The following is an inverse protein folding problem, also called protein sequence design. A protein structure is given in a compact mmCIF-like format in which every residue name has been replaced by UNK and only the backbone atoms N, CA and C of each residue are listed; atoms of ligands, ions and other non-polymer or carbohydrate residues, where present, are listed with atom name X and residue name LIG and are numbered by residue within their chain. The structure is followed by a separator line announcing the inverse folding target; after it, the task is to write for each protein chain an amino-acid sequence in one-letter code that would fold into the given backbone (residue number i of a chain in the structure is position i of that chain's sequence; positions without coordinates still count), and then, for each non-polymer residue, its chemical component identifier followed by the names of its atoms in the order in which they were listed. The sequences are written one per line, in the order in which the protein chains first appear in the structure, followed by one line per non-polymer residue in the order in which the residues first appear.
data_IF_668020680000
#
_entry.id   IF_668020680000
#
_cell.length_a   1.000
_cell.length_b   1.000
_cell.length_c   1.000
_cell.angle_alpha   90.00
_cell.angle_beta   90.00
_cell.angle_gamma   90.00
#
_symmetry.space_group_name_H-M   'P 1'
#
loop_
_entity.id
_entity.type
_entity.pdbx_description
1 polymer ?
#
# COMPACT_ATOMS: atom_id res chain seq x y z
N UNK A 1 -20.92 22.79 -29.26
CA UNK A 1 -20.86 22.18 -27.80
C UNK A 1 -19.67 21.11 -27.47
N UNK A 2 -18.91 21.92 -27.11
CA UNK A 2 -17.28 20.60 -26.82
C UNK A 2 -17.88 19.67 -25.07
N UNK A 3 -18.64 20.29 -24.79
CA UNK A 3 -19.27 19.77 -23.13
C UNK A 3 -19.95 18.40 -23.63
N UNK A 4 -20.50 18.35 -24.67
CA UNK A 4 -20.70 16.77 -25.05
C UNK A 4 -20.18 15.92 -25.68
N UNK A 5 -19.10 16.05 -26.06
CA UNK A 5 -17.54 15.55 -26.77
C UNK A 5 -17.25 14.50 -25.58
N UNK A 6 -17.37 14.64 -24.36
CA UNK A 6 -16.92 13.56 -22.95
C UNK A 6 -17.97 12.60 -23.30
N UNK A 7 -19.16 12.79 -23.26
CA UNK A 7 -19.92 11.77 -23.47
C UNK A 7 -19.90 11.12 -24.82
N UNK A 8 -19.49 11.48 -25.99
CA UNK A 8 -19.27 11.08 -27.46
C UNK A 8 -17.59 10.35 -27.29
N UNK A 9 -16.95 10.80 -26.56
CA UNK A 9 -15.38 9.92 -26.36
C UNK A 9 -15.94 8.30 -25.90
N UNK A 10 -16.73 8.44 -24.63
CA UNK A 10 -16.87 7.11 -24.44
C UNK A 10 -17.92 6.33 -25.15
N UNK A 11 -18.28 6.95 -26.24
CA UNK A 11 -19.17 6.05 -27.48
C UNK A 11 -18.23 5.42 -27.89
N UNK A 12 -17.19 6.48 -28.34
CA UNK A 12 -16.57 6.05 -29.31
C UNK A 12 -15.34 4.77 -28.84
N UNK A 13 -15.15 5.00 -27.94
CA UNK A 13 -14.31 4.16 -27.06
C UNK A 13 -15.14 2.82 -27.28
N UNK A 14 -16.21 2.59 -26.81
CA UNK A 14 -17.09 1.47 -26.58
C UNK A 14 -17.50 0.63 -28.01
N UNK A 15 -17.52 2.05 -29.26
CA UNK A 15 -17.20 1.26 -30.41
C UNK A 15 -16.04 0.96 -30.81
N UNK A 16 -15.36 1.56 -30.82
CA UNK A 16 -14.18 0.20 -30.83
C UNK A 16 -13.86 -0.31 -30.31
N UNK A 17 -13.86 -0.85 -28.71
CA UNK A 17 -13.95 -2.31 -28.54
C UNK A 17 -14.79 -3.00 -29.21
N UNK A 18 -16.19 -2.91 -29.37
CA UNK A 18 -16.85 -3.83 -30.14
C UNK A 18 -16.85 -4.38 -31.58
N UNK A 19 -16.16 -2.81 -32.23
CA UNK A 19 -15.78 -3.15 -33.62
C UNK A 19 -13.93 -4.41 -33.32
N UNK A 20 -13.31 -3.85 -32.21
CA UNK A 20 -12.09 -5.27 -32.23
C UNK A 20 -12.54 -6.40 -31.81
N UNK A 21 -13.24 -6.49 -31.06
CA UNK A 21 -14.19 -7.45 -30.39
C UNK A 21 -14.76 -8.72 -31.54
N UNK A 22 -15.52 -7.50 -32.81
CA UNK A 22 -15.89 -8.60 -33.52
C UNK A 22 -14.95 -9.02 -34.85
N UNK A 23 -13.61 -7.97 -34.77
CA UNK A 23 -12.44 -8.24 -35.80
C UNK A 23 -11.84 -9.91 -34.85
N UNK A 24 -11.32 -9.49 -33.83
CA UNK A 24 -10.88 -10.97 -33.16
C UNK A 24 -11.41 -12.28 -33.03
N UNK A 25 -13.34 -11.85 -32.81
CA UNK A 25 -13.95 -13.37 -33.02
C UNK A 25 -14.10 -14.00 -34.45
N UNK A 26 -13.74 -12.46 -35.35
CA UNK A 26 -13.85 -13.62 -36.75
C UNK A 26 -12.21 -14.23 -36.89
N UNK A 27 -11.43 -13.01 -36.70
CA UNK A 27 -9.99 -14.04 -37.08
C UNK A 27 -9.78 -14.92 -36.24
N UNK A 28 -9.87 -15.42 -34.89
CA UNK A 28 -9.66 -16.16 -34.46
C UNK A 28 -10.21 -17.53 -34.21
N UNK A 29 -11.80 -17.53 -34.83
CA UNK A 29 -13.22 -17.98 -34.84
C UNK A 29 -13.62 -18.51 -33.73
N UNK A 30 -13.04 -18.00 -32.47
CA UNK A 30 -13.62 -18.15 -31.13
C UNK A 30 -14.98 -17.14 -30.36
N UNK A 31 -15.16 -17.82 -29.55
CA UNK A 31 -16.16 -16.75 -29.21
C UNK A 31 -16.15 -15.42 -28.85
N UNK A 32 -17.04 -14.71 -28.17
CA UNK A 32 -16.53 -12.86 -27.87
C UNK A 32 -15.96 -13.20 -26.20
N UNK A 33 -16.99 -14.06 -25.68
CA UNK A 33 -16.23 -14.52 -24.40
C UNK A 33 -14.75 -14.66 -24.42
N UNK A 34 -14.31 -16.02 -24.51
CA UNK A 34 -13.23 -16.42 -25.73
C UNK A 34 -12.08 -15.48 -25.66
N UNK A 35 -12.52 -14.42 -26.72
CA UNK A 35 -11.46 -13.44 -27.17
C UNK A 35 -11.21 -12.29 -25.87
N UNK A 36 -12.01 -12.23 -24.69
CA UNK A 36 -11.85 -10.73 -23.52
C UNK A 36 -11.20 -11.90 -22.80
N UNK A 37 -10.54 -13.13 -22.83
CA UNK A 37 -9.84 -13.45 -21.73
C UNK A 37 -8.48 -14.23 -22.49
N UNK A 38 -8.35 -14.14 -24.09
CA UNK A 38 -7.40 -14.30 -24.83
C UNK A 38 -6.17 -12.94 -25.03
N UNK A 39 -7.16 -12.10 -24.95
CA UNK A 39 -5.91 -11.19 -25.38
C UNK A 39 -7.20 -9.94 -24.53
N UNK A 40 -6.36 -9.02 -23.45
CA UNK A 40 -6.49 -7.44 -23.20
C UNK A 40 -6.70 -6.77 -24.07
N UNK A 41 -7.98 -6.01 -24.30
CA UNK A 41 -7.74 -4.74 -25.12
C UNK A 41 -7.17 -3.72 -25.26
N UNK A 42 -6.36 -3.13 -26.12
CA UNK A 42 -5.25 -2.46 -26.11
C UNK A 42 -6.16 -1.29 -26.93
N UNK A 43 -6.43 0.37 -25.95
CA UNK A 43 -7.21 0.82 -26.69
C UNK A 43 -6.23 1.64 -27.67
N UNK A 44 -6.73 1.46 -28.82
CA UNK A 44 -5.63 2.14 -30.57
C UNK A 44 -5.07 3.52 -29.89
N UNK A 45 -4.01 3.90 -30.42
CA UNK A 45 -3.35 5.31 -30.22
C UNK A 45 -4.60 6.50 -30.43
N UNK A 46 -5.75 6.75 -29.87
CA UNK A 46 -6.37 8.09 -30.23
C UNK A 46 -6.03 9.31 -28.78
N UNK A 47 -5.91 10.10 -29.82
CA UNK A 47 -6.05 11.43 -29.41
C UNK A 47 -5.09 11.86 -28.44
N UNK A 48 -4.30 12.64 -29.40
CA UNK A 48 -3.08 13.79 -29.27
C UNK A 48 -4.20 14.79 -29.19
N UNK A 49 -3.90 15.92 -27.75
CA UNK A 49 -4.47 16.90 -27.67
C UNK A 49 -3.69 18.00 -28.44
N UNK A 50 -4.23 18.77 -29.42
CA UNK A 50 -3.72 20.20 -30.17
C UNK A 50 -3.86 21.68 -29.28
N UNK A 51 -3.89 22.36 -29.26
CA UNK A 51 -3.65 23.38 -29.23
C UNK A 51 -5.20 23.68 -29.56
N UNK A 52 -5.87 23.18 -30.39
CA UNK A 52 -7.08 23.91 -31.24
C UNK A 52 -8.22 22.77 -30.03
N UNK A 53 -7.89 22.06 -29.38
CA UNK A 53 -9.11 21.21 -28.86
C UNK A 53 -8.96 21.84 -27.26
N UNK A 54 -8.32 22.97 -27.05
CA UNK A 54 -8.07 23.34 -25.37
C UNK A 54 -8.77 24.72 -26.01
N UNK A 55 -9.60 25.31 -24.52
CA UNK A 55 -10.47 26.38 -24.67
C UNK A 55 -9.80 26.74 -23.57
N UNK A 56 -9.33 27.81 -22.77
CA UNK A 56 -8.43 28.18 -21.40
C UNK A 56 -10.15 29.79 -20.96
N UNK A 57 -10.89 30.00 -22.48
CA UNK A 57 -11.68 31.35 -21.55
C UNK A 57 -12.33 30.46 -20.84
N UNK A 58 -12.95 29.22 -20.26
CA UNK A 58 -14.16 28.98 -19.94
C UNK A 58 -13.61 28.66 -18.29
N UNK A 59 -12.25 28.13 -18.55
CA UNK A 59 -11.49 27.26 -16.72
C UNK A 59 -10.39 27.68 -17.08
N UNK A 60 -9.55 27.79 -15.69
CA UNK A 60 -7.75 27.88 -15.50
C UNK A 60 -7.85 26.04 -15.21
N UNK A 61 -8.86 25.12 -15.25
CA UNK A 61 -8.85 24.23 -14.62
C UNK A 61 -9.04 23.05 -15.94
N UNK A 62 -7.61 22.00 -15.91
CA UNK A 62 -7.88 20.96 -16.73
C UNK A 62 -8.32 19.34 -15.50
N UNK A 63 -8.96 18.23 -15.69
CA UNK A 63 -8.92 17.36 -15.53
C UNK A 63 -8.76 16.16 -16.79
N UNK A 64 -7.06 15.27 -16.49
CA UNK A 64 -6.89 14.62 -17.48
C UNK A 64 -7.14 12.85 -17.03
N UNK A 65 -7.65 12.35 -17.73
CA UNK A 65 -8.05 10.95 -17.22
C UNK A 65 -7.43 9.65 -17.66
N UNK A 66 -6.39 9.02 -17.16
CA UNK A 66 -5.56 7.74 -17.56
C UNK A 66 -6.36 6.65 -17.32
N UNK A 67 -6.43 5.49 -17.89
CA UNK A 67 -7.11 4.52 -17.53
C UNK A 67 -6.20 3.31 -18.63
N UNK A 68 -6.22 2.06 -17.60
CA UNK A 68 -5.56 0.56 -17.83
C UNK A 68 -6.65 -0.18 -17.44
N UNK A 69 -6.61 -0.95 -18.73
CA UNK A 69 -7.42 -2.22 -18.38
C UNK A 69 -6.48 -3.61 -17.82
N UNK A 70 -6.67 -3.83 -16.60
CA UNK A 70 -6.38 -5.21 -16.55
C UNK A 70 -7.47 -6.11 -16.48
N UNK A 71 -7.21 -7.25 -17.47
CA UNK A 71 -8.10 -8.14 -17.46
C UNK A 71 -7.48 -9.22 -16.63
N UNK A 72 -8.01 -10.50 -16.22
CA UNK A 72 -7.91 -12.23 -15.91
C UNK A 72 -7.41 -12.55 -17.52
N UNK A 73 -5.98 -13.30 -16.94
CA UNK A 73 -5.51 -14.20 -18.08
C UNK A 73 -4.29 -13.73 -18.74
N UNK A 74 -3.45 -12.72 -18.55
CA UNK A 74 -2.80 -11.89 -19.12
C UNK A 74 -2.18 -11.13 -17.89
N UNK A 75 -0.78 -11.26 -17.61
CA UNK A 75 0.41 -10.41 -16.53
C UNK A 75 0.39 -8.94 -17.19
N UNK A 76 0.84 -8.25 -16.57
CA UNK A 76 1.21 -7.12 -17.24
C UNK A 76 2.53 -6.51 -17.21
N UNK A 77 2.87 -6.02 -18.26
CA UNK A 77 4.48 -5.80 -18.71
C UNK A 77 5.02 -4.74 -18.54
N UNK A 78 6.11 -4.47 -18.46
CA UNK A 78 6.71 -3.18 -18.38
C UNK A 78 6.46 -2.37 -19.69
N UNK A 79 5.57 -2.13 -20.23
CA UNK A 79 5.76 -1.79 -21.74
C UNK A 79 4.61 -0.28 -21.86
N UNK A 80 4.82 0.61 -22.91
CA UNK A 80 4.01 1.62 -23.09
C UNK A 80 2.21 1.24 -23.13
N UNK A 81 1.62 2.01 -22.33
CA UNK A 81 0.34 1.74 -22.37
C UNK A 81 -0.24 0.83 -21.33
N UNK A 82 0.40 -0.10 -21.14
CA UNK A 82 0.44 -0.61 -19.48
C UNK A 82 0.99 -0.03 -17.84
N UNK A 83 2.17 -0.63 -17.88
CA UNK A 83 2.94 -0.11 -16.60
C UNK A 83 3.21 0.86 -16.89
N UNK A 84 3.64 1.86 -18.37
CA UNK A 84 4.29 2.57 -18.79
C UNK A 84 3.61 3.79 -19.33
N UNK A 85 3.25 4.91 -19.52
CA UNK A 85 2.61 5.98 -20.44
C UNK A 85 2.96 5.92 -21.70
N UNK A 86 1.85 5.99 -22.38
CA UNK A 86 1.61 6.45 -23.69
C UNK A 86 2.84 6.97 -23.89
N UNK A 87 2.84 7.40 -25.50
CA UNK A 87 4.15 9.01 -26.11
C UNK A 87 3.00 9.65 -25.59
N UNK A 88 1.76 9.96 -26.37
CA UNK A 88 0.60 10.55 -26.63
C UNK A 88 -0.09 11.18 -25.20
N UNK A 89 -0.01 10.05 -24.33
CA UNK A 89 -0.22 10.48 -22.65
C UNK A 89 0.45 11.55 -22.36
N UNK A 90 2.07 11.24 -22.69
CA UNK A 90 3.15 12.28 -22.10
C UNK A 90 2.59 13.62 -22.61
N UNK A 91 2.70 13.51 -23.85
CA UNK A 91 2.35 15.02 -24.90
C UNK A 91 1.25 15.77 -24.69
N UNK A 92 0.01 15.23 -24.34
CA UNK A 92 -1.18 15.35 -23.56
C UNK A 92 -0.63 16.28 -22.18
N UNK A 93 -0.25 15.24 -21.27
CA UNK A 93 0.01 15.94 -19.70
C UNK A 93 1.05 17.11 -19.83
N UNK A 94 2.08 17.24 -20.85
CA UNK A 94 2.96 18.27 -21.08
C UNK A 94 2.21 19.41 -21.45
N UNK A 95 1.08 19.68 -22.78
CA UNK A 95 0.43 20.63 -23.47
C UNK A 95 -0.17 20.71 -22.33
N UNK A 96 -1.27 20.22 -21.37
CA UNK A 96 -2.74 20.86 -19.98
C UNK A 96 -1.29 21.11 -19.39
N UNK A 97 -0.58 20.82 -18.67
CA UNK A 97 0.65 21.78 -17.64
C UNK A 97 1.27 22.56 -18.29
N UNK A 98 1.32 22.85 -19.16
CA UNK A 98 1.69 24.36 -19.60
C UNK A 98 0.51 25.50 -20.01
N UNK A 99 -0.53 25.01 -20.40
CA UNK A 99 -1.45 25.63 -20.69
C UNK A 99 -2.60 26.23 -19.78
N UNK A 100 -2.76 25.05 -18.39
CA UNK A 100 -3.80 25.73 -17.81
C UNK A 100 -2.97 25.68 -16.47
N UNK A 101 -3.44 26.85 -15.13
CA UNK A 101 -3.11 27.11 -14.14
C UNK A 101 -3.25 25.88 -13.36
N UNK A 102 -3.70 24.78 -13.83
CA UNK A 102 -4.09 23.62 -12.84
C UNK A 102 -4.57 22.18 -13.96
N UNK A 103 -3.77 21.53 -13.26
CA UNK A 103 -3.83 20.01 -13.97
C UNK A 103 -3.58 18.95 -12.83
N UNK A 104 -4.87 18.53 -12.72
CA UNK A 104 -5.14 17.50 -11.96
C UNK A 104 -5.37 15.92 -12.81
N UNK A 105 -4.58 14.94 -12.68
CA UNK A 105 -4.08 13.89 -13.49
C UNK A 105 -5.20 12.78 -12.70
N UNK A 106 -6.14 12.28 -13.07
CA UNK A 106 -7.16 11.20 -12.53
C UNK A 106 -6.72 9.69 -13.14
N UNK A 107 -6.22 8.69 -11.99
CA UNK A 107 -6.00 7.54 -12.96
C UNK A 107 -7.28 6.65 -12.42
N UNK A 108 -7.78 5.73 -13.46
CA UNK A 108 -9.01 4.90 -13.51
C UNK A 108 -8.24 3.35 -13.28
N UNK A 109 -7.40 2.75 -12.56
CA UNK A 109 -6.07 1.94 -13.31
C UNK A 109 -6.38 0.64 -11.95
N UNK A 110 -6.09 -0.28 -12.51
CA UNK A 110 -6.59 -1.56 -11.15
C UNK A 110 -5.69 -1.75 -10.37
N UNK A 111 -4.39 -1.59 -11.09
CA UNK A 111 -3.07 -2.01 -10.11
C UNK A 111 -1.76 -0.41 -10.75
N UNK A 112 -0.65 -0.99 -10.12
CA UNK A 112 0.32 -0.14 -10.01
C UNK A 112 0.34 0.27 -11.33
N UNK A 113 1.30 1.22 -11.97
CA UNK A 113 2.04 1.86 -12.95
C UNK A 113 3.23 3.22 -12.94
N UNK A 114 3.80 3.18 -13.59
CA UNK A 114 4.99 3.76 -13.54
C UNK A 114 4.86 5.87 -13.52
N UNK A 115 4.78 6.56 -12.46
CA UNK A 115 4.24 7.89 -11.88
C UNK A 115 5.70 8.42 -11.95
N UNK A 116 6.91 8.20 -12.19
CA UNK A 116 7.57 8.91 -11.75
C UNK A 116 8.22 9.96 -12.57
N UNK A 117 7.60 9.89 -14.04
CA UNK A 117 8.00 10.96 -15.19
C UNK A 117 6.42 12.01 -14.87
N UNK A 118 5.56 11.60 -14.12
CA UNK A 118 3.85 12.33 -14.85
C UNK A 118 4.23 13.15 -12.87
N UNK A 119 5.11 12.74 -11.92
CA UNK A 119 5.27 13.40 -10.84
C UNK A 119 6.21 14.60 -10.95
N UNK A 120 7.01 14.34 -11.96
CA UNK A 120 8.41 15.17 -12.01
C UNK A 120 7.99 16.72 -13.21
N UNK A 121 6.72 16.64 -13.99
CA UNK A 121 6.02 17.34 -15.12
C UNK A 121 5.55 18.45 -14.01
N UNK A 122 6.41 19.63 -13.86
CA UNK A 122 5.92 21.31 -13.73
C UNK A 122 4.63 21.14 -14.12
N UNK A 123 3.65 22.05 -13.68
CA UNK A 123 2.37 21.98 -13.86
C UNK A 123 0.91 21.03 -13.46
N UNK A 124 1.62 19.54 -13.15
CA UNK A 124 0.90 18.73 -12.26
C UNK A 124 0.65 18.88 -11.05
N UNK A 125 -0.82 19.31 -10.84
CA UNK A 125 -0.73 20.38 -9.57
C UNK A 125 -1.05 18.64 -8.32
N UNK A 126 -2.18 17.94 -9.02
CA UNK A 126 -2.48 16.55 -8.33
C UNK A 126 -2.77 15.48 -9.10
N UNK A 127 -2.33 14.62 -8.52
CA UNK A 127 -2.71 13.10 -9.15
C UNK A 127 -3.76 12.40 -7.92
N UNK A 128 -5.04 11.80 -8.73
CA UNK A 128 -6.00 11.76 -7.86
C UNK A 128 -6.05 9.43 -8.39
N UNK A 129 -5.75 8.58 -7.66
CA UNK A 129 -5.84 6.93 -7.57
C UNK A 129 -7.28 7.26 -7.91
N UNK A 130 -8.37 7.26 -8.45
CA UNK A 130 -9.78 6.48 -8.57
C UNK A 130 -9.91 5.21 -8.45
N UNK A 131 -8.79 4.22 -9.03
CA UNK A 131 -9.33 2.82 -9.18
C UNK A 131 -10.54 2.32 -10.24
N UNK A 132 -11.00 1.11 -9.91
CA UNK A 132 -11.77 1.16 -11.01
C UNK A 132 -13.16 1.02 -10.60
N UNK A 133 -13.98 1.89 -9.77
CA UNK A 133 -15.21 2.47 -9.11
C UNK A 133 -16.45 1.98 -9.75
N UNK A 134 -16.68 1.23 -11.08
CA UNK A 134 -17.71 0.69 -11.26
C UNK A 134 -18.66 1.89 -11.71
N UNK A 135 -20.07 1.59 -11.99
CA UNK A 135 -21.16 2.64 -12.05
C UNK A 135 -21.58 3.76 -11.54
N UNK A 136 -20.83 4.04 -10.40
CA UNK A 136 -21.30 5.47 -9.76
C UNK A 136 -19.67 6.47 -9.37
N UNK A 137 -18.59 5.69 -10.25
CA UNK A 137 -17.30 6.27 -9.98
C UNK A 137 -17.02 7.71 -10.53
N UNK A 138 -17.68 8.21 -11.20
CA UNK A 138 -18.09 9.31 -12.26
C UNK A 138 -18.26 10.42 -11.41
N UNK A 139 -19.35 9.92 -10.35
CA UNK A 139 -20.01 10.88 -9.53
C UNK A 139 -19.58 10.95 -7.66
N UNK A 140 -18.97 9.92 -8.04
CA UNK A 140 -17.87 10.23 -6.59
C UNK A 140 -16.57 10.73 -6.88
N UNK A 141 -16.21 10.63 -8.17
CA UNK A 141 -14.59 11.69 -8.36
C UNK A 141 -15.03 13.15 -8.00
N UNK A 142 -16.63 13.44 -8.69
CA UNK A 142 -16.88 14.66 -8.75
C UNK A 142 -17.07 15.25 -7.07
N UNK A 143 -17.16 14.46 -6.41
CA UNK A 143 -17.89 15.02 -4.92
C UNK A 143 -16.75 15.46 -4.57
N UNK A 144 -15.11 14.19 -4.57
CA UNK A 144 -14.14 14.53 -4.33
C UNK A 144 -13.24 15.96 -5.47
N UNK A 145 -13.21 16.41 -6.36
CA UNK A 145 -12.63 17.50 -7.26
C UNK A 145 -13.37 18.60 -6.36
N UNK A 146 -14.93 18.23 -6.53
CA UNK A 146 -15.25 19.76 -5.78
C UNK A 146 -15.32 20.07 -4.41
N UNK A 147 -14.78 19.05 -3.74
CA UNK A 147 -14.48 19.20 -1.76
C UNK A 147 -15.27 18.78 -1.05
N UNK A 148 -16.86 18.43 -1.82
CA UNK A 148 -17.98 17.78 -1.22
C UNK A 148 -17.44 17.07 -0.50
N UNK A 149 -16.50 15.89 -0.86
CA UNK A 149 -15.72 14.91 0.29
C UNK A 149 -14.33 14.98 -0.30
N UNK A 150 -13.70 14.57 1.09
CA UNK A 150 -12.63 15.24 1.35
C UNK A 150 -11.98 13.47 1.32
N UNK A 151 -11.26 13.05 0.76
CA UNK A 151 -10.39 12.13 0.34
C UNK A 151 -9.88 11.41 1.23
N UNK A 152 -9.92 9.72 1.78
CA UNK A 152 -9.50 9.18 3.01
C UNK A 152 -8.90 7.88 2.47
N UNK A 153 -9.22 7.38 1.72
CA UNK A 153 -8.41 6.35 0.69
C UNK A 153 -6.65 6.52 1.20
N UNK A 154 -6.00 4.98 1.57
CA UNK A 154 -4.79 4.94 1.28
C UNK A 154 -4.33 3.95 -0.06
N UNK A 155 -2.80 3.59 -0.02
CA UNK A 155 -2.70 2.59 -1.04
C UNK A 155 -2.43 1.66 -0.54
N UNK A 156 -3.21 0.73 -1.20
CA UNK A 156 -2.85 -0.88 -0.92
C UNK A 156 -1.36 -1.60 -1.15
N UNK A 157 -0.83 -0.85 -2.03
CA UNK A 157 0.17 -0.84 -2.56
C UNK A 157 1.52 -0.27 -2.45
N UNK A 158 2.62 -0.31 -2.84
CA UNK A 158 3.61 -0.20 -2.95
C UNK A 158 4.03 0.34 -4.18
N UNK A 159 4.35 1.77 -4.53
CA UNK A 159 4.42 2.04 -5.76
C UNK A 159 6.27 2.79 -5.62
N UNK A 160 6.63 1.71 -6.54
CA UNK A 160 7.95 2.16 -7.26
C UNK A 160 8.25 3.62 -7.91
N UNK A 161 9.75 3.47 -7.72
CA UNK A 161 10.44 4.69 -8.48
C UNK A 161 10.28 4.45 -10.16
N UNK A 162 10.91 3.02 -9.89
CA UNK A 162 10.94 2.32 -11.03
C UNK A 162 10.98 0.69 -11.25
N UNK A 163 10.39 0.26 -12.79
CA UNK A 163 10.04 -1.27 -12.30
C UNK A 163 10.88 -2.14 -12.11
N UNK A 164 12.14 -1.55 -11.95
CA UNK A 164 13.24 -2.92 -11.92
C UNK A 164 13.25 -2.33 -10.35
N UNK A 165 12.75 -1.47 -9.43
CA UNK A 165 12.71 -1.46 -7.85
C UNK A 165 12.06 -2.89 -7.12
N UNK A 166 11.15 -3.18 -7.93
CA UNK A 166 10.44 -4.43 -7.69
C UNK A 166 11.42 -5.84 -7.77
N UNK A 167 11.30 -6.36 -6.62
CA UNK A 167 12.13 -7.47 -6.16
C UNK A 167 11.93 -8.66 -7.42
N UNK A 168 10.87 -8.87 -8.23
CA UNK A 168 10.48 -9.87 -8.84
C UNK A 168 10.75 -9.50 -10.07
N UNK A 169 11.00 -8.01 -10.71
CA UNK A 169 10.91 -7.54 -11.79
C UNK A 169 11.83 -8.39 -12.82
N UNK A 170 12.58 -8.41 -12.87
CA UNK A 170 13.52 -8.89 -13.84
C UNK A 170 12.96 -10.69 -14.04
N UNK A 171 12.31 -11.16 -13.87
CA UNK A 171 11.77 -12.45 -13.73
C UNK A 171 10.42 -13.06 -13.85
N UNK A 172 9.83 -11.98 -13.43
CA UNK A 172 7.99 -12.35 -13.20
C UNK A 172 7.72 -12.66 -14.62
N UNK A 173 6.99 -13.82 -14.76
CA UNK A 173 5.98 -13.79 -16.13
C UNK A 173 6.73 -13.90 -17.34
N UNK A 174 8.21 -14.05 -17.49
CA UNK A 174 8.95 -13.55 -18.88
C UNK A 174 10.21 -14.03 -18.38
N UNK A 175 10.30 -15.07 -17.25
CA UNK A 175 11.66 -15.87 -17.24
C UNK A 175 11.17 -17.63 -17.75
N UNK A 176 11.66 -17.75 -19.13
CA UNK A 176 12.16 -18.66 -20.02
C UNK A 176 11.13 -20.06 -19.98
N UNK A 177 10.27 -20.19 -18.96
CA UNK A 177 8.83 -21.21 -18.63
C UNK A 177 7.82 -20.58 -18.04
N UNK A 178 6.65 -20.81 -19.33
CA UNK A 178 5.13 -20.37 -18.93
C UNK A 178 4.67 -20.87 -17.98
N UNK A 179 5.24 -22.55 -17.50
CA UNK A 179 4.83 -23.43 -16.65
C UNK A 179 5.03 -23.50 -14.94
N UNK A 180 5.95 -22.76 -15.04
CA UNK A 180 7.38 -23.02 -13.66
C UNK A 180 7.54 -21.47 -13.10
N UNK A 181 6.70 -20.44 -12.23
CA UNK A 181 7.49 -19.46 -11.54
C UNK A 181 8.10 -19.89 -10.20
N UNK A 182 8.96 -19.47 -9.90
CA UNK A 182 10.10 -19.31 -8.82
C UNK A 182 9.43 -18.10 -7.84
N UNK A 183 8.69 -18.20 -6.98
CA UNK A 183 8.27 -16.80 -5.49
C UNK A 183 9.94 -16.95 -4.90
N UNK A 184 10.96 -16.18 -5.18
CA UNK A 184 12.11 -15.83 -4.93
C UNK A 184 11.91 -14.85 -3.65
N UNK A 185 10.73 -13.86 -3.51
CA UNK A 185 10.46 -12.86 -2.79
C UNK A 185 10.72 -13.60 -1.24
N UNK A 186 10.16 -14.59 -0.61
CA UNK A 186 10.38 -15.00 0.39
C UNK A 186 9.22 -13.98 0.95
N UNK A 187 9.49 -13.60 2.54
CA UNK A 187 8.86 -12.91 3.26
C UNK A 187 8.28 -11.30 2.47
N UNK A 188 9.65 -11.10 1.28
CA UNK A 188 9.94 -9.78 1.49
C UNK A 188 8.59 -9.18 0.00
N UNK A 189 7.54 -9.48 0.50
CA UNK A 189 6.61 -8.40 -0.66
C UNK A 189 5.82 -7.25 -0.17
N UNK A 190 5.70 -6.32 -1.15
CA UNK A 190 5.65 -4.82 -0.97
C UNK A 190 6.53 -4.09 -0.16
N UNK A 191 5.98 -3.24 0.59
CA UNK A 191 6.33 -2.35 1.48
C UNK A 191 7.72 -3.06 2.61
N UNK A 192 7.28 -4.73 3.03
CA UNK A 192 8.29 -5.54 3.83
C UNK A 192 9.45 -5.22 2.58
N UNK A 193 9.94 -5.66 1.91
CA UNK A 193 10.58 -5.61 1.00
C UNK A 193 11.33 -3.64 0.81
N UNK A 194 10.83 -2.69 0.55
CA UNK A 194 11.01 -1.42 0.36
C UNK A 194 11.76 -0.97 1.26
N UNK A 195 11.36 -1.44 2.68
CA UNK A 195 11.60 -1.09 3.95
C UNK A 195 12.82 -1.67 4.85
N UNK A 196 12.60 -2.66 4.32
CA UNK A 196 14.29 -3.66 4.94
C UNK A 196 15.06 -3.63 3.84
N UNK A 197 14.96 -3.03 2.73
CA UNK A 197 16.17 -3.42 1.60
C UNK A 197 16.95 -1.86 1.92
N UNK A 198 15.99 -1.12 2.16
CA UNK A 198 16.22 0.81 2.31
C UNK A 198 16.03 1.24 0.71
N UNK A 199 15.03 0.25 0.09
CA UNK A 199 14.56 0.97 -1.55
C UNK A 199 13.45 2.51 -1.25
N UNK A 200 13.98 3.19 -1.19
CA UNK A 200 12.71 4.23 -1.34
C UNK A 200 11.78 4.59 -2.50
N UNK A 201 10.42 4.43 -2.20
CA UNK A 201 9.47 3.99 -2.94
C UNK A 201 9.03 5.58 -3.33
N UNK A 202 8.43 5.64 -4.48
CA UNK A 202 7.70 6.64 -4.98
C UNK A 202 6.03 7.65 -3.96
N UNK A 203 5.52 6.06 -3.45
CA UNK A 203 4.87 6.29 -2.37
C UNK A 203 4.84 4.70 -2.25
N UNK A 204 4.75 5.20 -0.65
CA UNK A 204 4.68 3.88 0.23
C UNK A 204 3.81 3.48 0.14
N UNK A 205 3.54 2.03 0.69
CA UNK A 205 2.25 1.54 1.44
C UNK A 205 1.38 2.07 2.09
N UNK A 206 0.05 2.18 2.26
CA UNK A 206 -0.58 3.34 3.24
C UNK A 206 -0.54 4.69 2.76
N UNK A 207 -0.29 5.07 2.13
CA UNK A 207 0.30 6.72 1.38
C UNK A 207 -1.24 6.94 1.23
N UNK A 208 -1.73 8.38 1.68
CA UNK A 208 -3.13 8.84 0.75
C UNK A 208 -2.77 10.59 1.58
N UNK A 209 -3.20 11.73 0.84
CA UNK A 209 -3.55 12.57 1.20
C UNK A 209 -4.96 13.23 1.40
N UNK A 210 -5.01 14.27 1.91
CA UNK A 210 -6.22 14.05 2.45
C UNK A 210 -6.30 15.91 2.23
N UNK A 211 -7.56 16.81 2.55
CA UNK A 211 -7.93 18.39 2.21
C UNK A 211 -7.31 19.13 3.79
N UNK A 212 -7.60 17.94 4.68
CA UNK A 212 -7.12 18.58 6.14
C UNK A 212 -6.26 17.48 6.66
N UNK A 213 -5.59 17.96 7.69
CA UNK A 213 -4.23 17.87 8.31
C UNK A 213 -4.48 17.01 9.67
N UNK A 214 -3.88 16.00 10.48
CA UNK A 214 -4.02 15.46 11.15
C UNK A 214 -2.93 15.14 12.06
N UNK A 215 -2.98 15.23 13.41
CA UNK A 215 -2.27 14.52 14.52
C UNK A 215 -2.79 13.49 15.51
N UNK A 216 -1.73 12.35 14.93
CA UNK A 216 -1.62 10.96 15.78
C UNK A 216 -1.00 11.19 16.82
N UNK A 217 -1.46 10.68 18.03
CA UNK A 217 -1.21 10.41 19.40
C UNK A 217 -0.99 9.33 19.99
N UNK A 218 -0.47 8.00 20.12
CA UNK A 218 -0.22 7.26 20.90
C UNK A 218 -0.49 6.98 22.56
N UNK A 219 -1.23 6.82 22.63
CA UNK A 219 -1.07 6.49 24.41
C UNK A 219 -0.29 5.48 25.30
N UNK A 220 -0.47 5.11 26.26
CA UNK A 220 0.10 3.97 26.87
C UNK A 220 -0.75 2.45 26.36
N UNK A 221 0.40 1.88 25.57
CA UNK A 221 0.08 0.30 25.21
C UNK A 221 -0.06 -0.13 26.47
N UNK A 222 -1.00 -1.41 26.49
CA UNK A 222 -1.25 -2.05 27.24
C UNK A 222 -1.70 -3.84 26.69
N UNK A 223 -1.62 -4.85 27.49
CA UNK A 223 -1.74 -6.46 27.27
C UNK A 223 -2.27 -6.59 28.26
N UNK A 224 -3.80 -7.47 27.69
CA UNK A 224 -4.68 -8.20 28.75
C UNK A 224 -4.37 -9.46 27.90
N UNK A 225 -4.02 -10.33 28.27
CA UNK A 225 -4.01 -11.96 28.01
C UNK A 225 -3.10 -11.82 27.33
N UNK A 226 -3.56 -12.49 25.73
CA UNK A 226 -2.56 -12.42 24.42
C UNK A 226 -3.24 -10.95 23.79
N UNK A 227 -4.12 -10.15 23.56
CA UNK A 227 -4.72 -8.88 23.19
C UNK A 227 -3.87 -7.62 23.55
N UNK A 228 -3.12 -7.14 22.83
CA UNK A 228 -2.19 -6.01 22.85
C UNK A 228 -3.13 -4.54 22.52
N UNK A 229 -2.73 -3.98 23.06
CA UNK A 229 -4.11 -2.95 23.07
C UNK A 229 -3.62 -1.35 23.02
N UNK A 230 -3.67 -0.76 22.15
CA UNK A 230 -2.74 0.80 21.78
C UNK A 230 -4.18 1.77 21.49
N UNK A 231 -4.30 2.72 22.62
CA UNK A 231 -4.91 4.12 22.98
C UNK A 231 -4.28 5.37 21.88
N UNK A 232 -5.14 5.54 20.88
CA UNK A 232 -4.44 6.40 20.20
C UNK A 232 -5.83 7.33 20.13
N UNK A 233 -4.99 8.58 20.13
CA UNK A 233 -5.74 9.76 19.87
C UNK A 233 -5.40 10.88 18.46
N UNK A 234 -6.57 10.62 18.31
CA UNK A 234 -6.70 11.49 16.47
C UNK A 234 -7.17 12.86 16.39
N UNK A 235 -6.66 13.79 16.05
CA UNK A 235 -7.32 15.41 15.84
C UNK A 235 -7.27 15.71 14.58
N UNK A 236 -8.14 16.15 13.86
CA UNK A 236 -8.22 17.19 12.94
C UNK A 236 -7.84 18.49 12.95
N UNK A 237 -6.14 18.84 12.71
CA UNK A 237 -5.51 20.20 13.20
C UNK A 237 -5.83 21.39 11.80
N UNK A 238 -6.50 20.14 10.44
CA UNK A 238 -6.90 21.93 9.89
C UNK A 238 -8.15 22.77 10.15
N UNK A 239 -8.41 23.83 9.49
CA UNK A 239 -9.12 24.79 9.56
C UNK A 239 -10.43 25.01 9.01
N UNK A 240 -10.43 24.16 7.87
CA UNK A 240 -11.80 24.61 6.81
C UNK A 240 -12.30 22.50 6.73
N UNK A 241 -11.69 22.02 6.49
CA UNK A 241 -12.24 20.70 5.80
C UNK A 241 -12.20 19.50 7.06
N UNK A 242 -13.59 19.16 6.89
CA UNK A 242 -13.94 17.92 7.62
C UNK A 242 -13.06 16.09 7.02
N UNK A 243 -12.92 15.25 7.94
CA UNK A 243 -12.23 14.04 7.40
C UNK A 243 -11.82 13.32 7.96
N UNK A 244 -11.68 11.80 7.72
CA UNK A 244 -11.01 10.51 8.20
C UNK A 244 -9.71 10.35 7.92
N UNK A 245 -9.14 9.84 9.09
CA UNK A 245 -7.45 9.20 8.61
C UNK A 245 -7.30 8.00 9.35
N UNK A 246 -6.64 7.25 8.35
CA UNK A 246 -6.39 5.83 8.82
C UNK A 246 -4.90 5.71 9.71
N UNK A 247 -5.60 5.52 10.73
CA UNK A 247 -4.04 4.92 11.92
C UNK A 247 -4.14 3.17 11.36
N UNK A 248 -2.61 3.32 11.54
CA UNK A 248 -1.92 2.06 11.32
C UNK A 248 -1.14 1.92 12.11
N UNK A 249 -1.02 0.51 13.06
CA UNK A 249 0.12 0.22 13.70
C UNK A 249 0.78 -1.13 13.23
N UNK A 250 2.33 -0.85 13.49
CA UNK A 250 3.35 -1.74 12.69
C UNK A 250 3.57 -2.33 13.86
N UNK A 251 4.34 -3.69 13.87
CA UNK A 251 5.37 -3.94 14.57
C UNK A 251 6.59 -4.36 13.87
N UNK A 252 7.91 -4.22 15.09
CA UNK A 252 8.89 -4.81 14.12
C UNK A 252 9.97 -5.67 15.73
N UNK A 253 9.77 -6.69 14.70
CA UNK A 253 10.91 -7.80 15.91
C UNK A 253 12.24 -7.70 16.08
N UNK A 254 12.97 -7.45 16.64
CA UNK A 254 14.16 -7.45 16.82
C UNK A 254 14.71 -8.78 17.75
N UNK A 255 16.02 -9.56 16.68
CA UNK A 255 16.24 -10.37 17.85
C UNK A 255 15.67 -11.82 17.14
N UNK A 256 16.15 -12.88 17.89
CA UNK A 256 15.74 -14.21 17.39
C UNK A 256 16.30 -14.96 16.48
N UNK A 257 15.97 -16.16 15.56
CA UNK A 257 16.65 -16.74 14.94
C UNK A 257 16.12 -17.23 13.45
N UNK A 258 14.62 -17.03 13.62
CA UNK A 258 14.03 -17.01 11.79
C UNK A 258 14.35 -15.36 11.74
N UNK A 259 14.38 -15.13 10.08
CA UNK A 259 14.37 -13.73 9.79
C UNK A 259 12.83 -12.97 9.41
N UNK A 260 13.27 -11.45 9.39
CA UNK A 260 11.89 -10.98 10.04
C UNK A 260 12.05 -9.59 8.87
N UNK A 261 11.06 -9.05 8.33
CA UNK A 261 11.04 -7.77 7.89
C UNK A 261 11.61 -6.74 8.89
N UNK A 262 11.33 -5.24 8.36
CA UNK A 262 11.93 -4.24 9.19
C UNK A 262 10.85 -3.81 10.09
N UNK A 263 9.35 -3.85 9.18
CA UNK A 263 8.22 -3.96 10.54
C UNK A 263 7.03 -4.81 9.33
N UNK A 264 5.89 -4.98 10.45
CA UNK A 264 4.42 -5.79 9.41
C UNK A 264 3.50 -5.01 10.04
N UNK A 265 2.56 -5.05 9.19
CA UNK A 265 0.78 -4.08 9.55
C UNK A 265 0.45 -4.92 10.51
N UNK A 266 0.34 -4.97 11.46
CA UNK A 266 -0.37 -5.45 12.97
C UNK A 266 -2.27 -5.18 12.71
N UNK A 267 -2.46 -4.11 12.92
CA UNK A 267 -3.78 -3.73 12.80
C UNK A 267 -3.67 -2.46 12.26
N UNK A 268 -4.95 -1.70 11.71
CA UNK A 268 -5.64 -0.47 11.24
C UNK A 268 -6.98 -0.25 11.64
N UNK A 269 -7.08 0.67 11.57
CA UNK A 269 -8.27 1.64 12.10
C UNK A 269 -8.80 2.71 11.38
N UNK A 270 -10.14 3.05 10.58
CA UNK A 270 -10.01 4.54 10.26
C UNK A 270 -11.35 5.17 10.94
N UNK A 271 -10.97 6.31 11.54
CA UNK A 271 -11.34 7.50 12.19
C UNK A 271 -12.79 7.06 11.98
N UNK A 272 -13.96 8.23 12.69
CA UNK A 272 -15.26 8.94 12.01
C UNK A 272 -15.00 10.10 11.28
N UNK A 273 -15.48 10.80 11.07
CA UNK A 273 -16.00 11.65 10.07
C UNK A 273 -15.24 13.50 11.31
N UNK A 274 -14.03 13.75 11.45
CA UNK A 274 -13.78 14.60 11.71
C UNK A 274 -14.23 16.11 12.12
N UNK A 275 -14.89 16.96 12.27
CA UNK A 275 -14.49 18.56 12.06
C UNK A 275 -13.35 19.19 12.59
N UNK A 276 -12.66 20.25 11.54
CA UNK A 276 -11.79 20.70 12.33
C UNK A 276 -11.48 21.11 14.13
N UNK A 277 -10.46 20.70 14.58
CA UNK A 277 -10.29 20.96 15.46
C UNK A 277 -10.82 19.68 16.60
N UNK A 278 -11.66 18.90 15.65
CA UNK A 278 -12.12 17.62 16.55
C UNK A 278 -11.68 16.73 16.95
N UNK A 279 -11.34 16.15 17.78
CA UNK A 279 -10.42 14.83 18.60
C UNK A 279 -11.32 13.48 18.34
N UNK A 280 -10.80 12.35 18.42
CA UNK A 280 -11.04 10.91 18.52
C UNK A 280 -10.29 10.07 18.76
N UNK A 281 -11.04 9.38 20.15
CA UNK A 281 -9.81 8.47 20.93
C UNK A 281 -10.44 7.35 20.47
N UNK A 282 -9.78 6.64 19.83
CA UNK A 282 -9.55 4.79 19.30
C UNK A 282 -8.43 4.23 20.27
N UNK A 283 -9.25 2.54 20.32
CA UNK A 283 -8.50 1.83 20.57
C UNK A 283 -7.82 0.55 19.86
N UNK A 284 -7.00 0.54 18.89
CA UNK A 284 -6.49 -0.38 18.15
C UNK A 284 -6.38 -1.68 18.99
N UNK A 285 -6.48 -2.83 18.45
CA UNK A 285 -6.38 -3.83 19.38
C UNK A 285 -6.00 -5.20 18.47
N UNK A 286 -5.09 -5.99 18.49
CA UNK A 286 -4.67 -7.26 18.06
C UNK A 286 -4.16 -8.12 18.71
N UNK A 287 -4.37 -9.42 18.58
CA UNK A 287 -2.96 -10.66 19.13
C UNK A 287 -1.68 -10.47 18.99
N UNK A 288 -1.46 -11.14 20.21
CA UNK A 288 0.20 -11.25 20.20
C UNK A 288 0.55 -12.15 19.33
N UNK A 289 -0.03 -13.42 19.31
CA UNK A 289 0.09 -14.31 17.73
C UNK A 289 0.25 -13.94 16.84
N UNK A 290 -0.57 -12.76 16.06
CA UNK A 290 -0.28 -12.47 14.98
C UNK A 290 1.13 -11.66 14.35
N UNK A 291 2.11 -11.25 15.59
CA UNK A 291 3.71 -11.07 15.66
C UNK A 291 4.26 -12.34 15.10
N UNK A 292 3.91 -13.63 15.42
CA UNK A 292 4.60 -15.21 15.15
C UNK A 292 4.91 -14.94 13.66
N UNK A 293 5.91 -15.39 13.21
CA UNK A 293 6.93 -15.77 12.22
C UNK A 293 6.73 -17.55 11.91
N UNK A 294 6.42 -18.23 10.64
CA UNK A 294 6.48 -19.03 9.86
C UNK A 294 7.71 -19.93 10.00
N UNK A 295 8.19 -20.95 10.99
CA UNK A 295 8.94 -21.97 10.25
C UNK A 295 9.05 -22.68 10.30
N UNK A 296 9.97 -23.45 8.59
CA UNK A 296 9.70 -24.53 8.09
C UNK A 296 10.54 -25.66 8.81
N UNK A 297 11.15 -25.35 9.34
CA UNK A 297 11.99 -26.82 10.68
C UNK A 297 10.95 -26.90 10.79
N UNK A 298 10.23 -26.45 11.84
CA UNK A 298 9.33 -27.10 12.78
C UNK A 298 8.10 -27.05 12.59
N UNK A 299 7.70 -27.06 11.18
CA UNK A 299 6.58 -26.75 10.54
C UNK A 299 5.17 -26.41 11.42
N UNK A 300 5.59 -24.85 12.24
CA UNK A 300 5.09 -24.20 12.88
C UNK A 300 5.24 -22.37 13.11
N UNK A 301 4.16 -22.06 13.67
CA UNK A 301 3.92 -20.37 13.81
C UNK A 301 4.70 -20.10 15.03
N UNK A 302 5.78 -19.34 14.84
CA UNK A 302 6.56 -19.63 16.41
C UNK A 302 6.58 -17.78 17.01
N UNK A 303 6.16 -17.21 17.81
CA UNK A 303 6.12 -16.06 18.50
C UNK A 303 8.17 -16.13 19.39
N UNK A 304 8.96 -15.43 18.29
CA UNK A 304 9.99 -15.81 19.26
C UNK A 304 10.29 -14.88 20.36
N UNK A 305 11.31 -15.30 21.40
CA UNK A 305 11.87 -14.52 21.90
C UNK A 305 12.32 -13.55 21.77
N UNK A 306 12.63 -12.13 22.16
CA UNK A 306 12.50 -10.58 21.55
C UNK A 306 12.23 -9.32 22.34
N UNK A 307 12.42 -8.01 21.11
CA UNK A 307 11.60 -6.81 21.38
C UNK A 307 11.08 -6.79 20.56
N UNK A 308 9.74 -6.54 20.36
CA UNK A 308 9.01 -5.92 19.60
C UNK A 308 8.12 -4.47 19.68
N UNK A 309 9.18 -3.95 18.99
CA UNK A 309 8.70 -2.34 18.36
C UNK A 309 7.43 -2.14 17.98
N UNK A 310 6.37 -1.16 18.98
CA UNK A 310 5.00 -0.97 18.19
C UNK A 310 5.09 0.08 17.42
N UNK A 311 4.75 0.15 16.22
CA UNK A 311 4.66 1.44 15.91
C UNK A 311 3.21 2.19 15.44
N UNK A 312 3.01 3.44 15.22
CA UNK A 312 1.52 4.15 15.24
C UNK A 312 2.16 5.20 14.17
N UNK A 313 1.10 5.30 12.63
CA UNK A 313 1.44 6.39 12.02
C UNK A 313 0.20 5.92 11.27
N UNK A 314 0.46 6.90 10.16
CA UNK A 314 -0.74 6.25 8.82
C UNK A 314 -0.44 5.90 7.55
N UNK A 315 0.77 5.75 7.31
CA UNK A 315 1.74 4.87 6.28
C UNK A 315 2.65 3.80 6.66
N UNK A 316 3.07 3.11 5.60
CA UNK A 316 4.64 2.70 6.47
C UNK A 316 5.85 3.30 6.48
N UNK A 317 5.72 4.13 5.92
CA UNK A 317 7.08 5.68 5.79
C UNK A 317 6.61 6.09 6.71
N UNK A 318 5.81 6.43 7.35
CA UNK A 318 5.42 7.64 8.32
C UNK A 318 4.53 7.03 9.49
N UNK A 319 5.68 5.88 10.33
CA UNK A 319 5.47 6.08 11.80
C UNK A 319 6.21 6.24 12.87
N UNK A 320 5.77 6.32 14.30
CA UNK A 320 6.53 6.75 15.61
C UNK A 320 6.66 5.44 16.27
N UNK A 321 8.11 5.34 17.31
CA UNK A 321 7.65 3.76 17.98
C UNK A 321 7.15 4.80 19.26
N UNK A 322 5.83 3.98 19.52
CA UNK A 322 4.94 4.03 20.69
C UNK A 322 5.34 3.14 21.96
N UNK A 323 6.02 2.20 21.86
CA UNK A 323 6.67 1.60 22.57
C UNK A 323 7.30 0.31 22.37
N UNK A 324 7.86 -1.01 23.79
CA UNK A 324 8.20 -1.86 22.94
C UNK A 324 7.28 -3.29 23.98
N UNK A 325 7.64 -4.09 23.13
CA UNK A 325 6.51 -5.35 24.01
C UNK A 325 7.69 -5.80 24.21
N UNK A 326 8.17 -7.10 25.68
CA UNK A 326 9.25 -7.94 25.35
C UNK A 326 8.88 -9.49 25.02
N UNK A 327 9.23 -10.38 25.02
CA UNK A 327 8.81 -11.50 24.47
C UNK A 327 9.87 -12.39 25.20
N UNK A 328 9.36 -12.83 26.16
CA UNK A 328 10.29 -13.57 27.14
C UNK A 328 11.06 -15.05 27.40
N UNK A 329 10.79 -15.96 26.18
CA UNK A 329 10.73 -16.86 25.73
C UNK A 329 9.77 -17.46 24.41
N UNK A 330 10.12 -18.48 23.73
CA UNK A 330 9.68 -19.32 22.61
C UNK A 330 8.52 -19.31 22.52
N UNK A 331 7.33 -18.81 21.92
CA UNK A 331 6.09 -19.62 21.93
C UNK A 331 5.31 -20.18 20.82
N UNK A 332 5.30 -21.60 21.06
CA UNK A 332 4.99 -21.91 19.64
C UNK A 332 3.16 -21.65 19.59
N UNK A 333 2.51 -20.89 18.51
CA UNK A 333 1.53 -20.56 19.21
C UNK A 333 0.99 -21.34 18.09
N UNK A 334 1.15 -21.76 17.02
CA UNK A 334 0.41 -23.24 15.84
C UNK A 334 1.46 -23.61 15.29
N UNK A 335 0.78 -25.31 15.76
CA UNK A 335 1.37 -26.47 14.86
C UNK A 335 0.76 -26.39 13.42
N UNK A 336 1.60 -26.77 12.55
CA UNK A 336 1.26 -26.79 11.08
C UNK A 336 1.67 -28.25 10.62
N UNK A 337 1.36 -28.62 9.22
CA UNK A 337 2.20 -29.43 8.50
C UNK A 337 2.60 -29.42 7.10
N UNK A 338 4.04 -29.34 6.58
CA UNK A 338 4.67 -29.18 5.52
C UNK A 338 3.61 -30.37 4.51
N UNK A 339 2.92 -30.04 3.85
CA UNK A 339 2.32 -30.50 3.03
C UNK A 339 3.31 -30.98 1.43
N UNK A 340 3.61 -30.08 0.98
CA UNK A 340 4.15 -30.15 -0.13
C UNK A 340 5.78 -29.78 -0.02
N UNK A 341 6.69 -30.59 0.08
CA UNK A 341 8.48 -30.37 0.13
C UNK A 341 8.71 -30.02 -1.61
N UNK A 342 9.44 -28.84 -1.70
CA UNK A 342 10.12 -28.48 -2.90
C UNK A 342 11.02 -29.22 -3.30
N UNK A 343 11.01 -29.50 -4.83
CA UNK A 343 11.95 -30.51 -5.36
C UNK A 343 13.10 -29.71 -5.66
N UNK A 344 13.32 -28.50 -5.45
CA UNK A 344 14.56 -27.17 -5.73
C UNK A 344 14.25 -26.60 -4.39
N UNK A 345 15.65 -26.04 -4.46
CA UNK A 345 15.82 -24.94 -3.54
C UNK A 345 15.64 -23.61 -4.41
N UNK A 346 15.07 -22.63 -3.17
CA UNK A 346 14.34 -21.02 -4.10
C UNK A 346 15.79 -20.23 -3.84
N UNK A 347 15.89 -19.81 -4.38
CA UNK A 347 17.09 -18.76 -4.00
C UNK A 347 16.36 -17.67 -3.56
N UNK A 348 16.01 -17.20 -2.37
CA UNK A 348 15.21 -16.17 -1.72
C UNK A 348 16.00 -14.89 -1.63
N UNK A 349 15.71 -13.78 -1.71
CA UNK A 349 16.28 -12.05 -1.33
C UNK A 349 16.38 -12.07 -0.11
N UNK A 350 17.75 -11.98 0.67
CA UNK A 350 17.83 -11.69 1.87
C UNK A 350 18.47 -10.47 1.81
N UNK A 351 18.23 -9.39 3.03
CA UNK A 351 18.86 -8.13 3.38
C UNK A 351 20.10 -8.77 4.01
N UNK A 352 20.64 -7.09 4.06
CA UNK A 352 21.67 -7.15 5.26
C UNK A 352 21.25 -7.30 6.42
N UNK A 353 21.09 -8.73 7.38
CA UNK A 353 20.56 -8.46 8.70
C UNK A 353 21.05 -7.64 9.71
N UNK A 354 22.85 -7.44 9.37
CA UNK A 354 23.00 -6.90 10.12
C UNK A 354 23.10 -5.24 10.64
N UNK A 355 22.81 -5.01 9.58
CA UNK A 355 22.42 -3.54 9.16
C UNK A 355 21.09 -3.30 9.47
N UNK A 356 20.07 -4.03 9.57
CA UNK A 356 18.34 -4.21 9.70
C UNK A 356 17.92 -4.52 11.21
N UNK A 357 19.26 -4.66 11.83
CA UNK A 357 18.95 -5.25 13.28
C UNK A 357 19.77 -3.83 14.05
N UNK A 358 20.25 -3.30 13.54
CA UNK A 358 20.90 -1.94 13.74
C UNK A 358 20.36 -1.14 13.73
N UNK A 359 19.64 -0.76 12.59
CA UNK A 359 18.94 0.32 12.10
C UNK A 359 17.40 0.02 13.32
N UNK A 360 16.65 -0.99 14.22
CA UNK A 360 15.84 -1.45 14.33
C UNK A 360 15.92 -0.89 15.78
N UNK A 361 17.64 -1.40 16.47
CA UNK A 361 17.82 -1.30 17.72
C UNK A 361 18.44 0.29 18.34
N UNK A 362 19.01 0.99 16.97
CA UNK A 362 18.85 2.96 16.93
C UNK A 362 17.81 3.58 17.54
N UNK A 363 16.64 3.12 16.77
CA UNK A 363 14.99 3.58 16.70
C UNK A 363 14.93 3.58 17.78
N UNK A 364 15.14 2.06 18.89
CA UNK A 364 14.22 1.79 19.79
C UNK A 364 15.02 3.10 21.17
N UNK A 365 16.60 2.87 21.17
CA UNK A 365 17.31 3.63 22.30
C UNK A 365 17.39 5.33 21.86
N UNK A 366 17.03 5.47 20.51
CA UNK A 366 16.69 7.14 20.23
C UNK A 366 15.20 7.70 20.85
N UNK A 367 14.60 6.55 21.24
CA UNK A 367 12.88 6.68 21.51
C UNK A 367 13.38 6.68 22.98
N UNK A 368 13.76 5.69 23.25
CA UNK A 368 13.76 5.57 24.98
C UNK A 368 14.37 6.60 25.64
N UNK A 369 15.30 7.21 24.62
CA UNK A 369 16.40 8.50 25.74
C UNK A 369 15.29 9.37 25.36
N UNK A 370 14.37 10.11 24.13
CA UNK A 370 13.37 11.21 24.24
C UNK A 370 12.38 11.16 24.72
N UNK A 371 11.84 10.07 25.19
CA UNK A 371 10.60 9.67 25.43
C UNK A 371 10.15 8.88 26.67
N UNK A 372 11.27 8.91 27.32
CA UNK A 372 11.61 7.46 28.68
C UNK A 372 10.03 6.52 28.35
N UNK A 373 10.01 5.63 27.13
CA UNK A 373 9.26 4.94 27.42
C UNK A 373 8.91 4.09 28.28
N UNK A 374 7.81 3.35 28.94
CA UNK A 374 7.94 2.05 29.88
C UNK A 374 8.07 0.59 28.93
N UNK A 375 8.91 -0.22 29.22
CA UNK A 375 9.23 -1.16 28.55
C UNK A 375 8.21 -2.28 28.98
N UNK A 376 7.14 -2.79 28.53
CA UNK A 376 6.09 -3.82 28.55
C UNK A 376 7.23 -5.21 28.85
N UNK A 377 6.84 -5.95 30.11
CA UNK A 377 7.88 -7.31 30.07
C UNK A 377 6.41 -8.34 29.70
N UNK A 378 6.51 -9.27 29.12
CA UNK A 378 5.45 -10.42 29.00
C UNK A 378 6.24 -11.65 29.54
N UNK A 379 5.46 -11.93 30.50
CA UNK A 379 6.59 -12.46 31.42
C UNK A 379 5.86 -14.02 31.69
N UNK A 380 5.20 -14.84 30.78
CA UNK A 380 4.69 -16.27 30.47
C UNK A 380 4.23 -16.71 29.22
N UNK A 381 4.70 -18.23 29.55
CA UNK A 381 4.47 -19.01 28.03
C UNK A 381 2.97 -19.26 28.27
N UNK A 382 2.40 -18.96 27.16
CA UNK A 382 1.64 -19.55 26.41
C UNK A 382 1.19 -20.68 25.91
N UNK A 383 1.19 -21.67 27.29
CA UNK A 383 0.94 -23.10 27.26
C UNK A 383 0.27 -23.67 26.27
N UNK A 384 -0.03 -24.43 25.66
CA UNK A 384 -0.79 -24.74 24.08
C UNK A 384 -2.33 -25.38 24.90
N UNK A 385 -2.18 -25.40 26.59
CA UNK A 385 -3.17 -26.10 27.08
C UNK A 385 -4.10 -25.16 28.22
N UNK A 386 -3.88 -23.86 28.04
CA UNK A 386 -3.64 -23.10 29.16
C UNK A 386 -5.06 -22.01 28.46
N UNK A 387 -5.92 -22.32 28.29
CA UNK A 387 -6.82 -21.48 27.54
C UNK A 387 -7.80 -20.78 28.95
N UNK A 388 -7.39 -20.54 29.84
CA UNK A 388 -7.80 -19.84 31.22
C UNK A 388 -6.70 -19.35 31.42
N UNK A 389 -5.99 -18.26 31.43
CA UNK A 389 -4.98 -17.27 31.71
C UNK A 389 -5.48 -16.44 32.10
N UNK A 390 -5.00 -16.06 33.70
CA UNK A 390 -4.59 -14.82 34.69
C UNK A 390 -3.35 -14.16 34.32
N UNK A 391 -3.07 -13.26 33.49
CA UNK A 391 -1.92 -12.63 33.48
C UNK A 391 -1.49 -11.64 34.28
N UNK A 392 -0.27 -11.62 34.78
CA UNK A 392 0.20 -11.00 36.14
C UNK A 392 1.64 -10.12 34.92
N UNK A 393 0.95 -8.59 34.81
CA UNK A 393 1.13 -7.74 34.18
C UNK A 393 2.46 -7.29 35.26
N UNK A 394 4.09 -7.29 35.28
CA UNK A 394 5.25 -6.62 35.71
C UNK A 394 5.62 -5.89 34.90
N UNK A 395 5.15 -4.85 35.24
CA UNK A 395 5.62 -3.28 34.96
C UNK A 395 7.64 -3.31 35.78
N UNK A 396 8.29 -3.42 34.66
CA UNK A 396 9.73 -3.18 35.54
C UNK A 396 9.94 -1.83 34.95
N UNK A 397 10.04 -1.07 35.63
CA UNK A 397 10.29 0.50 35.13
C UNK A 397 12.19 0.18 35.46
N UNK A 398 13.02 0.12 34.42
CA UNK A 398 14.09 0.83 34.62
C UNK A 398 14.47 2.20 34.81
N UNK A 399 15.18 2.56 35.89
CA UNK A 399 15.74 3.66 36.07
C UNK A 399 17.36 3.34 35.70
N UNK A 400 17.35 4.24 35.02
CA UNK A 400 18.89 4.70 34.16
C UNK A 400 19.10 5.71 35.48
N UNK A 401 20.27 5.29 35.77
CA UNK A 401 21.24 6.75 36.50
C UNK A 401 21.21 7.60 36.13
#
# INVERSE_FOLDING_TARGET
DRSVSRGLGDVYKRQAYVQWMKEETARKHISEVAVMFDQPYKEPDCEIITTNDIDVSETDTAVYVIARNSGEGADRFDEEGDYRLYPHEKGNIHLLAEVYDKLIVVLNIGGVMDLSEMKSIEGVNAILLMTQLGNLGGDALLDVLIGKVNPSGKTTDTWAKNYMDYPSSAKFSHNESVHDEMYEDGIYVGYRYFDSFGVKPLYCFGYGKSYTDFEIKAGKISVEGNEIQIPVTVKNTGKIYTGKEVVQVYYSATGGVMEKPYQELAVYQKTKLLAPGETEEIVLKYQAEQMASYSEKEAAWILEKGDYIIRVGNSSASTKVAGVIEVCEDIQTLKAKNLFALDVALNEIHPDAVKLEEKKKEEIYDTLLSYKIPCLVFCRALKPDDMLLQTNLLMLSYFVP
#
